data_IF_809681234147
#
_entry.id   IF_809681234147
#
_cell.length_a   1.000
_cell.length_b   1.000
_cell.length_c   1.000
_cell.angle_alpha   90.00
_cell.angle_beta   90.00
_cell.angle_gamma   90.00
#
_symmetry.space_group_name_H-M   'P 1'
#
loop_
_entity.id
_entity.type
_entity.pdbx_description
1 polymer ?
#
# COMPACT_ATOMS: atom_id res chain seq x y z
N UNK A 1 17.48 6.45 -14.03
CA UNK A 1 17.18 6.00 -12.44
C UNK A 1 17.14 4.64 -12.77
N UNK A 2 15.96 4.01 -12.59
CA UNK A 2 16.02 2.42 -12.50
C UNK A 2 16.87 1.44 -12.90
N UNK A 3 17.37 1.55 -14.23
CA UNK A 3 18.35 1.38 -14.88
C UNK A 3 19.86 1.59 -13.94
N UNK A 4 19.97 2.77 -13.73
CA UNK A 4 20.95 3.05 -12.93
C UNK A 4 21.05 2.47 -11.64
N UNK A 5 19.55 2.21 -10.38
CA UNK A 5 19.95 1.03 -9.34
C UNK A 5 20.12 -0.22 -10.09
N UNK A 6 19.73 -1.27 -11.16
CA UNK A 6 19.51 -1.77 -11.05
C UNK A 6 21.29 -1.93 -11.18
N UNK A 7 21.82 -1.22 -11.74
CA UNK A 7 23.24 -1.30 -12.24
C UNK A 7 24.43 -1.08 -11.12
N UNK A 8 23.84 -0.05 -10.11
CA UNK A 8 24.81 -0.16 -9.03
C UNK A 8 24.38 -1.23 -7.90
N UNK A 9 23.22 -1.64 -8.04
CA UNK A 9 22.98 -2.62 -6.97
C UNK A 9 23.61 -3.93 -7.39
N UNK A 10 23.68 -3.98 -9.21
CA UNK A 10 24.69 -5.41 -9.01
C UNK A 10 26.20 -5.21 -9.64
N UNK A 11 26.63 -3.97 -10.17
CA UNK A 11 27.93 -3.50 -10.63
C UNK A 11 28.57 -2.62 -9.39
N UNK A 12 27.66 -2.19 -8.68
CA UNK A 12 28.01 -1.41 -7.64
C UNK A 12 29.23 0.23 -7.60
N UNK A 13 29.49 0.69 -6.92
CA UNK A 13 30.35 1.91 -7.67
C UNK A 13 31.85 2.08 -6.05
N UNK A 14 32.90 2.66 -6.92
CA UNK A 14 33.84 2.85 -6.01
C UNK A 14 33.76 3.95 -4.91
N UNK A 15 34.56 3.63 -3.96
CA UNK A 15 34.75 4.77 -3.07
C UNK A 15 36.19 4.45 -2.42
N UNK A 16 36.53 5.61 -1.98
CA UNK A 16 37.75 5.17 -0.87
C UNK A 16 37.79 4.63 -0.27
N UNK A 17 36.77 3.30 0.56
CA UNK A 17 36.30 2.47 1.25
C UNK A 17 36.57 1.44 0.48
N UNK A 18 36.42 1.60 -0.98
CA UNK A 18 36.64 0.50 -1.57
C UNK A 18 35.12 -0.30 -2.21
N UNK A 19 34.64 -0.76 -2.57
CA UNK A 19 33.30 -1.26 -3.66
C UNK A 19 32.28 -1.31 -2.77
N UNK A 20 31.49 -0.50 -3.29
CA UNK A 20 30.35 -0.61 -2.43
C UNK A 20 29.32 -0.97 -3.43
N UNK A 21 27.97 -1.28 -2.41
CA UNK A 21 26.84 -1.87 -3.61
C UNK A 21 25.83 -1.13 -3.09
N UNK A 22 24.69 -0.98 -3.73
CA UNK A 22 23.63 -0.22 -3.56
C UNK A 22 22.26 -1.02 -3.24
N UNK A 23 21.50 -1.53 -2.09
CA UNK A 23 20.38 -1.92 -1.92
C UNK A 23 19.04 -1.46 -1.52
N UNK A 24 18.03 -1.73 -1.98
CA UNK A 24 17.19 -0.78 -2.01
C UNK A 24 16.24 -1.23 -0.66
N UNK A 25 15.94 -0.54 0.47
CA UNK A 25 15.29 -1.08 1.28
C UNK A 25 13.90 -0.90 0.91
N UNK A 26 13.15 0.12 0.35
CA UNK A 26 11.52 -0.31 -0.19
C UNK A 26 11.45 1.17 -0.76
N UNK A 27 10.24 0.75 -1.43
CA UNK A 27 9.57 2.18 -2.50
C UNK A 27 8.32 2.41 -1.35
N UNK A 28 8.06 3.79 -1.16
CA UNK A 28 7.25 4.13 -0.09
C UNK A 28 6.21 4.99 -1.22
N UNK A 29 5.34 4.78 -1.59
CA UNK A 29 4.40 5.13 -2.55
C UNK A 29 3.01 5.03 -2.08
N UNK A 30 1.84 5.60 -2.51
CA UNK A 30 0.65 5.72 -2.46
C UNK A 30 0.21 4.90 -2.93
N UNK A 31 -1.31 4.05 -3.11
CA UNK A 31 -1.54 2.99 -3.76
C UNK A 31 -2.13 3.18 -5.39
N UNK A 32 -2.42 4.61 -5.97
CA UNK A 32 -2.21 4.31 -6.95
C UNK A 32 -0.75 4.62 -7.87
N UNK A 33 -0.47 5.49 -7.22
CA UNK A 33 1.25 5.01 -7.44
C UNK A 33 1.94 3.48 -7.76
N UNK A 34 1.81 2.94 -6.62
CA UNK A 34 2.16 1.72 -6.05
C UNK A 34 1.60 0.54 -7.44
N UNK A 35 0.09 0.74 -7.47
CA UNK A 35 -0.32 -0.19 -9.15
C UNK A 35 0.48 0.06 -10.13
N UNK A 36 0.66 1.42 -10.28
CA UNK A 36 1.21 1.61 -11.84
C UNK A 36 2.55 0.87 -11.62
N UNK A 37 3.55 1.42 -10.63
CA UNK A 37 4.81 1.02 -10.89
C UNK A 37 4.78 -0.64 -11.15
N UNK A 38 3.82 -1.56 -10.29
CA UNK A 38 4.01 -3.05 -10.50
C UNK A 38 3.35 -3.64 -11.14
N UNK A 39 2.35 -2.90 -11.79
CA UNK A 39 1.50 -3.07 -13.41
C UNK A 39 0.65 -3.87 -12.65
N UNK A 40 0.38 -3.41 -11.51
CA UNK A 40 -0.89 -4.52 -10.65
C UNK A 40 -2.45 -3.95 -10.66
N UNK A 41 -3.47 -4.32 -10.60
CA UNK A 41 -4.85 -3.79 -10.19
C UNK A 41 -4.64 -2.62 -9.31
N UNK A 42 -5.38 -1.65 -9.52
CA UNK A 42 -5.69 -0.86 -8.94
C UNK A 42 -6.28 -0.76 -7.23
N UNK A 43 -6.14 -0.04 -6.08
CA UNK A 43 -7.14 0.15 -5.08
C UNK A 43 -8.46 -0.15 -5.49
N UNK A 44 -9.18 -0.24 -6.39
CA UNK A 44 -10.37 -0.70 -6.70
C UNK A 44 -11.05 -1.81 -7.14
N UNK A 45 -10.23 -2.54 -7.35
CA UNK A 45 -10.43 -3.72 -8.19
C UNK A 45 -10.33 -4.85 -7.08
N UNK A 46 -11.32 -5.87 -7.59
CA UNK A 46 -11.52 -6.64 -6.94
C UNK A 46 -10.24 -7.77 -6.28
N UNK A 47 -9.28 -8.32 -7.25
CA UNK A 47 -7.65 -8.59 -7.13
C UNK A 47 -6.61 -7.32 -6.77
N UNK A 48 -6.81 -6.49 -5.48
CA UNK A 48 -6.18 -5.46 -5.73
C UNK A 48 -5.56 -5.59 -4.52
N UNK A 49 -5.89 -6.34 -3.40
CA UNK A 49 -4.21 -7.09 -2.21
C UNK A 49 -3.52 -6.69 -2.26
N UNK A 50 -1.89 -5.96 -2.46
CA UNK A 50 -1.12 -6.34 -2.06
C UNK A 50 -0.80 -7.37 -1.35
N UNK A 51 -1.29 -7.71 -0.35
CA UNK A 51 -0.97 -8.80 0.47
C UNK A 51 -1.56 -10.23 0.36
N UNK A 52 -2.25 -10.50 -0.04
CA UNK A 52 -3.42 -11.63 -0.20
C UNK A 52 -3.59 -11.57 -1.14
N UNK A 53 -3.90 -12.96 -2.21
CA UNK A 53 -4.64 -13.69 -3.31
C UNK A 53 -6.16 -13.26 -3.07
N UNK A 54 -6.71 -12.83 -1.90
CA UNK A 54 -8.11 -12.91 -1.77
C UNK A 54 -8.90 -12.09 -2.76
N UNK A 55 -10.27 -12.65 -3.24
CA UNK A 55 -10.93 -11.69 -3.87
C UNK A 55 -11.97 -11.12 -3.14
N UNK A 56 -12.03 -9.72 -3.49
CA UNK A 56 -12.44 -8.96 -2.87
C UNK A 56 -14.06 -8.70 -2.92
N UNK A 57 -14.99 -8.12 -2.03
CA UNK A 57 -16.30 -8.18 -1.95
C UNK A 57 -16.80 -6.45 -2.46
N UNK A 58 -17.89 -6.48 -3.46
CA UNK A 58 -18.43 -5.19 -3.57
C UNK A 58 -19.77 -5.00 -2.48
N UNK A 59 -19.39 -4.04 -1.53
CA UNK A 59 -20.33 -3.42 -0.39
C UNK A 59 -20.32 -1.61 -0.67
N UNK A 60 -21.54 -1.50 -0.41
CA UNK A 60 -21.76 -0.20 -0.23
C UNK A 60 -21.01 0.96 -1.23
N UNK A 61 -21.19 0.72 -2.78
CA UNK A 61 -19.96 1.02 -3.66
C UNK A 61 -18.22 1.24 -3.64
N UNK A 62 -18.00 0.31 -2.89
CA UNK A 62 -16.30 0.04 -2.40
C UNK A 62 -16.58 -1.55 -2.03
N UNK A 63 -15.40 -1.94 -3.06
CA UNK A 63 -14.99 -2.69 -2.85
C UNK A 63 -13.88 -3.15 -1.68
N UNK A 64 -14.31 -4.69 -0.69
CA UNK A 64 -13.82 -4.11 0.36
C UNK A 64 -13.00 -6.25 1.25
N UNK A 65 -12.61 -6.41 1.61
CA UNK A 65 -11.65 -7.82 1.78
C UNK A 65 -11.64 -8.17 3.47
N UNK A 66 -13.25 -8.09 3.80
CA UNK A 66 -13.35 -8.75 5.14
C UNK A 66 -13.23 -10.48 5.23
N UNK A 67 -12.72 -10.85 4.62
CA UNK A 67 -12.14 -12.24 4.68
C UNK A 67 -10.98 -12.56 5.48
N UNK A 68 -11.19 -13.45 6.82
CA UNK A 68 -9.69 -13.53 7.73
C UNK A 68 -8.68 -14.49 7.52
N UNK A 69 -9.49 -15.21 6.57
CA UNK A 69 -8.68 -16.35 6.33
C UNK A 69 -8.58 -15.82 5.02
N UNK A 70 -7.18 -16.29 4.45
CA UNK A 70 -6.45 -15.80 3.33
C UNK A 70 -4.87 -16.42 3.45
N UNK A 71 -4.79 -16.74 1.53
CA UNK A 71 -3.40 -16.92 1.40
C UNK A 71 -2.86 -15.72 1.01
N UNK A 72 -1.50 -15.81 1.68
CA UNK A 72 -0.53 -14.29 1.71
C UNK A 72 0.13 -14.54 0.44
N UNK A 73 0.32 -13.38 -0.27
CA UNK A 73 0.92 -13.45 -1.98
C UNK A 73 2.54 -13.54 -1.09
N UNK A 74 3.44 -14.02 -2.33
CA UNK A 74 4.99 -14.07 -1.79
C UNK A 74 4.91 -13.72 -3.13
N UNK A 75 6.30 -13.15 -3.15
CA UNK A 75 7.62 -12.93 -4.26
C UNK A 75 7.40 -13.31 -5.63
N UNK A 76 7.81 -14.95 -5.31
CA UNK A 76 7.77 -16.01 -5.98
C UNK A 76 6.40 -16.29 -7.11
N UNK A 77 5.33 -15.81 -6.25
CA UNK A 77 3.87 -15.96 -6.57
C UNK A 77 3.63 -14.46 -7.62
N UNK A 78 4.10 -13.76 -6.87
CA UNK A 78 4.32 -12.31 -8.47
C UNK A 78 4.65 -12.76 -9.81
N UNK A 79 6.07 -12.95 -9.49
CA UNK A 79 7.07 -13.43 -10.66
C UNK A 79 6.48 -14.35 -11.30
N UNK A 80 5.88 -15.47 -10.85
CA UNK A 80 5.59 -16.16 -11.79
C UNK A 80 3.74 -16.25 -12.27
N UNK A 81 3.48 -15.30 -11.58
CA UNK A 81 1.75 -14.43 -11.90
C UNK A 81 0.53 -15.74 -11.40
N UNK A 82 0.81 -16.60 -10.93
CA UNK A 82 -0.36 -17.42 -10.15
C UNK A 82 -1.20 -16.96 -10.64
N UNK A 83 -1.02 -15.79 -10.01
CA UNK A 83 -3.27 -14.87 -10.01
C UNK A 83 -3.29 -13.45 -11.03
N UNK A 84 -3.46 -14.01 -12.54
CA UNK A 84 -3.17 -13.63 -13.15
C UNK A 84 -4.39 -12.55 -13.07
N UNK A 85 -5.42 -12.08 -12.79
CA UNK A 85 -6.38 -11.31 -12.32
C UNK A 85 -6.01 -10.36 -11.43
N UNK A 86 -4.49 -9.89 -10.90
CA UNK A 86 -4.09 -9.25 -10.40
C UNK A 86 -3.11 -8.35 -10.95
N UNK A 87 -2.67 -8.80 -12.42
CA UNK A 87 -1.56 -8.14 -13.24
C UNK A 87 -2.56 -7.37 -13.88
N UNK A 88 -1.74 -6.22 -14.64
CA UNK A 88 -2.70 -5.24 -15.47
C UNK A 88 -1.87 -6.16 -16.91
N UNK A 89 -0.84 -6.18 -16.88
CA UNK A 89 -0.75 -6.40 -18.30
C UNK A 89 0.61 -8.04 -18.53
N UNK A 90 0.79 -8.65 -19.72
CA UNK A 90 1.41 -9.93 -19.45
C UNK A 90 2.90 -9.86 -19.16
N UNK A 91 3.64 -9.03 -19.18
CA UNK A 91 4.92 -8.86 -18.35
C UNK A 91 4.94 -8.29 -17.09
N UNK A 92 6.26 -8.47 -16.18
CA UNK A 92 6.48 -7.97 -15.02
C UNK A 92 7.15 -6.62 -15.48
N UNK A 93 7.10 -6.03 -14.12
CA UNK A 93 7.94 -4.21 -13.90
C UNK A 93 9.37 -4.71 -13.88
N UNK A 94 9.98 -3.99 -14.47
CA UNK A 94 11.25 -3.70 -14.64
C UNK A 94 12.27 -3.60 -13.14
N UNK A 95 11.58 -3.15 -12.74
CA UNK A 95 11.55 -2.81 -10.55
C UNK A 95 12.37 -4.78 -10.25
N UNK A 96 11.36 -5.65 -10.90
CA UNK A 96 12.05 -7.01 -10.29
C UNK A 96 13.42 -7.16 -10.65
N UNK A 97 13.80 -6.88 -11.42
CA UNK A 97 15.42 -7.25 -11.96
C UNK A 97 16.60 -6.40 -10.88
N UNK A 98 16.14 -5.86 -9.79
CA UNK A 98 16.36 -5.15 -8.86
C UNK A 98 16.76 -6.22 -8.00
N UNK A 99 18.57 -6.48 -7.59
CA UNK A 99 18.90 -7.33 -7.07
C UNK A 99 18.16 -7.11 -5.52
N UNK A 100 17.61 -8.18 -4.93
CA UNK A 100 17.70 -8.74 -3.55
C UNK A 100 16.16 -7.61 -3.11
N UNK A 101 15.63 -7.40 -4.70
CA UNK A 101 14.19 -6.91 -4.17
C UNK A 101 12.95 -8.07 -3.47
N UNK A 102 12.47 -8.22 -2.83
CA UNK A 102 10.57 -9.00 -2.47
C UNK A 102 9.63 -7.62 -2.68
N UNK A 103 9.40 -7.57 -3.91
CA UNK A 103 7.76 -7.15 -4.61
C UNK A 103 7.03 -6.89 -3.19
N UNK A 104 6.38 -8.02 -2.12
CA UNK A 104 5.66 -7.88 -1.42
C UNK A 104 6.06 -7.25 0.13
N UNK A 105 7.63 -7.39 0.34
CA UNK A 105 7.85 -7.04 1.48
C UNK A 105 8.74 -5.29 1.67
N UNK A 106 9.36 -4.83 0.65
CA UNK A 106 9.67 -3.81 -0.21
C UNK A 106 8.92 -2.91 -0.38
N UNK A 107 7.78 -3.22 -1.21
CA UNK A 107 6.56 -1.94 -0.81
C UNK A 107 5.79 -1.93 0.11
N UNK A 108 6.12 -1.68 1.04
CA UNK A 108 5.11 -0.96 2.23
C UNK A 108 3.63 -0.15 1.57
N UNK A 109 2.53 -0.98 2.52
CA UNK A 109 1.45 -0.41 2.69
C UNK A 109 1.63 1.29 3.10
N UNK A 110 1.09 2.43 2.58
CA UNK A 110 1.48 3.56 2.78
C UNK A 110 0.36 3.91 4.28
N UNK A 111 1.24 4.22 5.10
CA UNK A 111 0.23 4.42 6.81
C UNK A 111 -0.27 5.93 5.83
N UNK A 112 0.21 6.95 5.80
CA UNK A 112 -0.63 8.17 5.90
C UNK A 112 -1.87 8.08 5.21
N UNK A 113 -1.97 7.26 4.02
CA UNK A 113 -3.13 7.52 3.37
C UNK A 113 -4.26 6.16 3.78
N UNK A 114 -3.61 5.69 4.28
CA UNK A 114 -4.39 4.33 4.60
C UNK A 114 -5.06 4.82 6.01
N UNK A 115 -4.07 4.76 6.66
CA UNK A 115 -4.47 5.14 8.36
C UNK A 115 -4.59 6.99 8.61
N UNK A 116 -3.94 7.93 8.91
CA UNK A 116 -4.32 9.06 8.85
C UNK A 116 -5.62 9.44 7.99
N UNK A 117 -5.35 9.23 6.71
CA UNK A 117 -6.37 10.30 5.96
C UNK A 117 -7.57 9.29 5.47
N UNK A 118 -7.47 8.31 5.23
CA UNK A 118 -8.93 6.71 5.67
C UNK A 118 -9.12 6.78 6.19
N UNK A 119 -8.65 6.36 7.72
CA UNK A 119 -9.22 5.76 9.12
C UNK A 119 -9.73 7.09 9.97
N UNK A 120 -8.43 7.57 10.26
CA UNK A 120 -8.42 8.32 11.25
C UNK A 120 -9.13 9.67 11.02
N UNK A 121 -8.71 10.29 10.24
CA UNK A 121 -10.02 11.62 9.05
C UNK A 121 -11.28 11.06 9.20
N UNK A 122 -11.82 9.69 9.00
CA UNK A 122 -13.22 9.06 9.13
C UNK A 122 -13.85 9.04 10.20
N UNK A 123 -13.40 8.79 11.24
CA UNK A 123 -13.71 8.55 12.79
C UNK A 123 -13.34 10.01 13.35
N UNK A 124 -12.50 10.87 13.11
CA UNK A 124 -13.01 12.49 13.62
C UNK A 124 -13.93 13.30 13.04
N UNK A 125 -14.63 13.48 11.73
CA UNK A 125 -15.44 13.10 11.24
C UNK A 125 -16.99 13.34 11.41
N UNK A 126 -16.77 11.59 12.04
CA UNK A 126 -17.86 11.10 13.12
C UNK A 126 -18.35 11.66 14.04
N UNK A 127 -17.18 11.70 14.70
CA UNK A 127 -17.31 12.11 15.77
C UNK A 127 -17.32 13.66 16.15
N UNK A 128 -16.94 14.19 15.33
CA UNK A 128 -17.45 15.72 15.16
C UNK A 128 -18.73 15.87 14.92
N UNK A 129 -19.67 14.76 14.18
CA UNK A 129 -20.84 15.25 13.61
C UNK A 129 -21.10 15.82 12.15
N UNK A 130 -19.40 15.61 11.77
CA UNK A 130 -19.61 16.76 10.53
C UNK A 130 -20.05 15.90 8.89
N UNK A 131 -20.42 14.51 9.34
CA UNK A 131 -20.38 13.23 8.38
C UNK A 131 -22.03 13.13 8.13
N UNK A 132 -23.12 13.47 6.95
CA UNK A 132 -24.42 13.74 7.30
C UNK A 132 -25.23 12.38 7.63
N UNK A 133 -26.30 12.32 8.27
CA UNK A 133 -26.93 11.08 8.49
C UNK A 133 -26.21 10.31 9.85
N UNK A 134 -24.82 10.74 10.22
CA UNK A 134 -23.73 9.65 11.54
C UNK A 134 -24.90 10.02 12.72
N UNK A 135 -24.69 8.57 13.41
CA UNK A 135 -25.86 8.22 14.48
C UNK A 135 -25.55 9.41 16.01
N UNK A 136 -25.75 9.62 16.13
CA UNK A 136 -25.42 10.83 17.64
C UNK A 136 -24.88 9.82 18.53
N UNK A 137 -25.18 8.66 18.71
CA UNK A 137 -24.52 7.77 19.98
C UNK A 137 -23.06 7.64 19.37
N UNK A 138 -22.12 8.16 18.44
CA UNK A 138 -21.10 7.83 18.56
C UNK A 138 -20.61 9.25 18.42
N UNK A 139 -21.22 10.98 18.28
CA UNK A 139 -20.58 12.00 18.23
C UNK A 139 -20.04 12.24 19.76
N UNK A 140 -18.95 12.81 19.58
CA UNK A 140 -18.31 13.43 21.26
C UNK A 140 -19.13 14.94 21.42
N UNK A 141 -19.51 15.15 22.61
CA UNK A 141 -20.12 16.14 23.19
C UNK A 141 -18.83 17.38 22.68
N UNK A 142 -19.13 18.50 22.46
CA UNK A 142 -18.53 20.20 22.22
C UNK A 142 -17.95 20.16 23.36
N UNK A 143 -18.01 20.00 24.62
CA UNK A 143 -17.01 20.06 26.12
C UNK A 143 -16.00 19.26 25.59
N UNK A 144 -16.07 18.02 25.29
CA UNK A 144 -14.97 16.90 25.68
C UNK A 144 -14.18 17.40 23.95
N UNK A 145 -14.48 18.02 23.10
CA UNK A 145 -14.12 18.31 21.85
C UNK A 145 -13.17 19.62 22.24
N UNK A 146 -13.69 20.59 22.76
CA UNK A 146 -12.68 21.92 23.17
C UNK A 146 -11.96 20.86 24.59
N UNK A 147 -11.46 20.24 25.13
CA UNK A 147 -10.78 19.82 26.07
C UNK A 147 -9.58 19.18 25.15
N UNK A 148 -10.02 18.19 24.64
CA UNK A 148 -8.93 17.77 23.85
C UNK A 148 -8.07 18.37 23.05
N UNK A 149 -8.95 19.48 21.91
CA UNK A 149 -8.15 20.60 21.32
C UNK A 149 -7.17 21.14 22.34
N UNK A 150 -7.50 21.57 23.34
CA UNK A 150 -7.11 22.63 24.11
C UNK A 150 -5.94 21.91 24.95
N UNK A 151 -5.25 20.25 24.81
CA UNK A 151 -5.05 19.60 25.04
C UNK A 151 -3.88 18.94 24.31
N UNK A 152 -3.97 19.61 22.37
CA UNK A 152 -2.90 19.10 21.67
C UNK A 152 -2.42 20.13 20.91
#
# INVERSE_FOLDING_TARGET
MVNELIDLSKNGFMTEFGKKYVVVNGFFCDAPAKSYILKTKGHTGFFSCSRCSTEGLYFDNRVCFPKIEFTKRTHSDFLNRINDDYHVTSSTTIITEIPNLDIIYNFPLDYMHLICLGVMKKLILLWLGSIKKAPLSIRLHSKKVQTISNHL
#
